data_IF_224074256169
#
_entry.id   IF_224074256169
#
_cell.length_a   1.000
_cell.length_b   1.000
_cell.length_c   1.000
_cell.angle_alpha   90.00
_cell.angle_beta   90.00
_cell.angle_gamma   90.00
#
_symmetry.space_group_name_H-M   'P 1'
#
loop_
_entity.id
_entity.type
_entity.pdbx_description
1 polymer ?
#
# COMPACT_ATOMS: atom_id res chain seq x y z
N UNK A 1 -56.12 58.35 52.68
CA UNK A 1 -54.22 58.40 52.73
C UNK A 1 -53.70 57.17 53.70
N UNK A 2 -53.20 56.31 52.86
CA UNK A 2 -52.11 55.15 53.44
C UNK A 2 -53.17 54.14 54.39
N UNK A 3 -52.69 52.89 54.44
CA UNK A 3 -52.93 51.73 53.59
C UNK A 3 -53.00 50.03 54.24
N UNK A 4 -53.57 49.35 53.89
CA UNK A 4 -54.32 48.35 54.66
C UNK A 4 -52.52 47.37 54.37
N UNK A 5 -52.73 46.61 56.11
CA UNK A 5 -51.74 45.70 56.03
C UNK A 5 -52.73 44.47 55.26
N UNK A 6 -52.16 43.37 54.43
CA UNK A 6 -52.12 42.50 54.39
C UNK A 6 -51.13 41.48 54.07
N UNK A 7 -50.96 39.99 55.20
CA UNK A 7 -49.80 39.38 55.00
C UNK A 7 -49.67 38.56 53.22
N UNK A 8 -48.46 38.22 52.67
CA UNK A 8 -47.93 36.79 52.36
C UNK A 8 -46.26 37.03 52.04
N UNK A 9 -45.54 35.81 52.69
CA UNK A 9 -44.42 35.48 52.38
C UNK A 9 -44.36 35.62 51.01
N UNK A 10 -43.89 36.28 50.25
CA UNK A 10 -43.16 36.06 48.71
C UNK A 10 -41.55 35.43 49.24
N UNK A 11 -41.43 34.42 49.28
CA UNK A 11 -40.20 33.65 48.69
C UNK A 11 -39.67 33.54 47.33
N UNK A 12 -39.40 34.02 46.16
CA UNK A 12 -38.65 33.87 45.20
C UNK A 12 -37.96 32.73 45.02
N UNK A 13 -38.31 31.74 45.03
CA UNK A 13 -37.41 30.63 44.45
C UNK A 13 -36.79 30.67 42.80
N UNK A 14 -36.27 30.84 42.63
CA UNK A 14 -35.25 31.21 41.47
C UNK A 14 -35.32 29.65 41.04
N UNK A 15 -36.43 28.59 40.42
CA UNK A 15 -36.03 27.71 39.42
C UNK A 15 -34.47 27.89 38.35
N UNK A 16 -34.17 27.12 39.10
CA UNK A 16 -32.34 26.69 38.04
C UNK A 16 -33.05 25.47 37.09
N UNK A 17 -33.38 26.26 36.08
CA UNK A 17 -33.95 24.85 35.55
C UNK A 17 -32.26 23.90 34.78
N UNK A 18 -32.11 22.99 35.80
CA UNK A 18 -31.08 22.15 35.08
C UNK A 18 -31.39 21.85 33.90
N UNK A 19 -30.70 22.20 32.97
CA UNK A 19 -30.33 21.12 31.91
C UNK A 19 -29.76 20.09 31.96
N UNK A 20 -30.66 19.19 32.36
CA UNK A 20 -29.44 17.80 32.36
C UNK A 20 -29.33 17.58 30.21
N UNK A 21 -28.35 17.40 30.01
CA UNK A 21 -27.86 17.15 28.91
C UNK A 21 -27.43 15.69 29.17
N UNK A 22 -28.90 15.08 28.38
CA UNK A 22 -29.47 13.80 28.03
C UNK A 22 -28.02 13.66 27.34
N UNK A 23 -26.81 12.66 27.72
CA UNK A 23 -26.12 11.78 26.49
C UNK A 23 -26.41 11.02 26.05
N UNK A 24 -26.61 10.65 24.62
CA UNK A 24 -26.96 9.35 24.50
C UNK A 24 -26.51 8.11 25.34
N UNK A 25 -26.97 7.53 25.78
CA UNK A 25 -26.47 6.19 26.94
C UNK A 25 -25.76 5.95 25.57
N UNK A 26 -24.63 5.17 25.98
CA UNK A 26 -23.63 4.02 24.78
C UNK A 26 -25.03 2.82 25.46
N UNK A 27 -25.53 2.54 23.79
CA UNK A 27 -25.75 1.31 24.06
C UNK A 27 -24.87 0.39 24.46
N UNK A 28 -24.74 -0.08 25.36
CA UNK A 28 -23.59 -1.53 25.80
C UNK A 28 -23.78 -2.28 24.54
N UNK A 29 -22.24 -2.37 24.01
CA UNK A 29 -22.10 -3.80 23.30
C UNK A 29 -22.13 -5.07 23.90
N UNK A 30 -23.54 -5.54 23.40
CA UNK A 30 -23.07 -7.13 24.33
C UNK A 30 -21.89 -7.89 24.00
N UNK A 31 -20.87 -7.74 24.34
CA UNK A 31 -19.73 -8.62 24.08
C UNK A 31 -19.96 -9.84 24.45
N UNK A 32 -20.73 -10.76 23.08
CA UNK A 32 -20.92 -12.14 23.12
C UNK A 32 -19.01 -12.40 23.78
N UNK A 33 -18.65 -12.45 25.26
CA UNK A 33 -17.11 -13.25 25.31
C UNK A 33 -17.85 -14.43 24.61
N UNK A 34 -16.89 -14.70 24.00
CA UNK A 34 -16.63 -15.63 22.92
C UNK A 34 -15.78 -16.89 23.50
N UNK A 35 -16.86 -18.09 23.67
CA UNK A 35 -16.22 -18.85 25.02
C UNK A 35 -14.53 -19.53 24.34
N UNK A 36 -13.67 -19.83 25.21
CA UNK A 36 -12.56 -20.00 25.14
C UNK A 36 -12.53 -21.42 24.39
N UNK A 37 -12.09 -21.68 23.02
CA UNK A 37 -12.00 -23.06 22.42
C UNK A 37 -11.96 -24.33 23.28
N UNK A 38 -12.84 -25.07 23.27
CA UNK A 38 -12.69 -26.29 23.53
C UNK A 38 -11.60 -26.89 23.43
N UNK A 39 -10.63 -27.09 24.27
CA UNK A 39 -9.37 -28.62 24.10
C UNK A 39 -9.62 -29.73 23.94
N UNK A 40 -10.48 -29.58 22.44
CA UNK A 40 -10.02 -30.87 21.51
C UNK A 40 -8.19 -31.08 21.31
N UNK A 41 -7.93 -32.09 21.39
CA UNK A 41 -6.77 -32.66 21.51
C UNK A 41 -6.23 -32.99 19.56
N UNK A 42 -7.00 -32.18 18.91
CA UNK A 42 -7.03 -31.74 17.75
C UNK A 42 -5.81 -30.92 16.85
N UNK A 43 -4.76 -31.31 16.57
CA UNK A 43 -3.58 -31.10 15.79
C UNK A 43 -4.16 -30.28 14.71
N UNK A 44 -4.38 -29.18 15.03
CA UNK A 44 -4.57 -28.21 13.78
C UNK A 44 -3.32 -27.86 12.80
N UNK A 45 -3.26 -28.97 11.55
CA UNK A 45 -2.63 -28.67 10.55
C UNK A 45 -2.24 -27.42 9.69
N UNK A 46 -1.70 -26.42 10.32
CA UNK A 46 -1.69 -25.52 9.78
C UNK A 46 -0.91 -25.52 8.46
N UNK A 47 -1.43 -25.43 7.22
CA UNK A 47 -0.94 -25.69 5.73
C UNK A 47 -0.31 -25.00 5.92
N UNK A 48 0.92 -24.73 6.17
CA UNK A 48 2.70 -24.43 5.85
C UNK A 48 2.84 -24.48 4.63
N UNK A 49 2.18 -23.46 3.60
CA UNK A 49 2.73 -24.10 2.18
C UNK A 49 4.08 -23.98 1.82
N UNK A 50 4.47 -25.47 0.75
CA UNK A 50 5.96 -25.90 0.71
C UNK A 50 6.40 -24.59 0.16
N UNK A 51 7.78 -24.42 0.64
CA UNK A 51 8.81 -23.17 -0.20
C UNK A 51 8.61 -23.52 -1.44
N UNK A 52 8.16 -22.23 -2.29
CA UNK A 52 7.77 -22.72 -3.39
C UNK A 52 8.81 -23.00 -4.09
N UNK A 53 8.32 -24.24 -4.61
CA UNK A 53 9.14 -25.14 -6.20
C UNK A 53 9.31 -24.54 -7.59
N UNK A 54 10.45 -24.39 -7.54
CA UNK A 54 10.88 -23.79 -8.76
C UNK A 54 10.43 -24.31 -10.03
N UNK A 55 9.10 -24.90 -9.85
CA UNK A 55 8.48 -25.72 -11.14
C UNK A 55 8.29 -23.90 -11.79
N UNK A 56 8.64 -23.50 -12.33
CA UNK A 56 8.51 -22.54 -13.64
C UNK A 56 7.91 -23.62 -14.65
N UNK A 57 6.60 -23.15 -14.72
CA UNK A 57 5.76 -23.51 -15.71
C UNK A 57 6.97 -22.89 -17.36
N UNK A 58 7.11 -23.98 -17.98
CA UNK A 58 8.46 -24.13 -18.86
C UNK A 58 7.71 -23.16 -20.11
N UNK A 59 6.96 -22.23 -19.61
CA UNK A 59 6.54 -21.56 -21.14
C UNK A 59 7.76 -20.48 -21.80
N UNK A 60 8.24 -20.85 -22.89
CA UNK A 60 9.41 -20.33 -23.65
C UNK A 60 9.31 -18.65 -24.01
N UNK A 61 8.27 -18.03 -23.28
CA UNK A 61 8.24 -16.44 -23.26
C UNK A 61 8.28 -16.19 -21.84
N UNK A 62 8.17 -17.00 -20.88
CA UNK A 62 8.49 -16.22 -18.96
C UNK A 62 10.05 -16.26 -19.04
N UNK A 63 10.71 -17.25 -19.85
CA UNK A 63 12.26 -17.71 -20.48
C UNK A 63 12.70 -16.77 -20.65
N UNK A 64 12.20 -16.11 -22.12
CA UNK A 64 12.73 -15.24 -22.87
C UNK A 64 12.74 -13.71 -21.98
N UNK A 65 11.17 -13.00 -21.07
CA UNK A 65 11.67 -12.09 -20.34
C UNK A 65 12.38 -12.07 -19.39
N UNK A 66 12.50 -13.14 -18.76
CA UNK A 66 13.89 -13.69 -17.54
C UNK A 66 15.63 -13.06 -18.28
N UNK A 67 15.70 -13.65 -19.28
CA UNK A 67 16.28 -13.84 -19.85
C UNK A 67 16.67 -12.47 -20.34
N UNK A 68 16.20 -11.48 -20.93
CA UNK A 68 15.88 -9.88 -20.96
C UNK A 68 16.40 -9.26 -20.02
N UNK A 69 15.94 -10.14 -18.17
CA UNK A 69 15.55 -8.91 -17.37
C UNK A 69 17.29 -9.14 -16.67
N UNK A 70 17.72 -10.63 -16.74
CA UNK A 70 18.85 -10.47 -16.42
C UNK A 70 20.40 -9.91 -17.14
N UNK A 71 19.86 -10.12 -17.91
CA UNK A 71 21.13 -9.43 -18.95
C UNK A 71 21.26 -7.80 -18.44
N UNK A 72 19.96 -6.61 -18.12
CA UNK A 72 19.73 -5.24 -17.35
C UNK A 72 20.64 -5.62 -15.80
N UNK A 73 20.34 -6.26 -15.08
CA UNK A 73 20.77 -6.65 -14.08
C UNK A 73 22.52 -6.74 -13.51
N UNK A 74 22.41 -7.49 -14.38
CA UNK A 74 24.24 -8.44 -14.95
C UNK A 74 25.04 -7.69 -14.59
N UNK A 75 25.20 -6.76 -14.67
CA UNK A 75 25.85 -5.63 -14.14
C UNK A 75 26.61 -5.42 -12.90
N UNK A 76 25.38 -5.71 -11.75
CA UNK A 76 25.04 -5.05 -10.43
C UNK A 76 23.90 -6.07 -10.09
N UNK A 77 23.99 -7.38 -10.16
CA UNK A 77 22.63 -8.02 -9.61
C UNK A 77 22.51 -7.94 -8.36
N UNK A 78 23.54 -7.41 -7.24
CA UNK A 78 23.30 -7.61 -5.92
C UNK A 78 22.28 -5.92 -5.48
N UNK A 79 22.10 -5.45 -6.33
CA UNK A 79 21.97 -3.87 -6.32
C UNK A 79 20.44 -4.32 -6.50
N UNK A 80 19.90 -4.97 -7.10
CA UNK A 80 18.54 -5.00 -7.50
C UNK A 80 17.34 -6.04 -6.79
N UNK A 81 16.38 -5.94 -6.75
CA UNK A 81 15.00 -6.35 -5.73
C UNK A 81 14.29 -6.10 -6.78
N UNK A 82 13.91 -7.37 -7.68
CA UNK A 82 12.55 -7.61 -8.81
C UNK A 82 12.05 -8.64 -8.40
N UNK A 83 10.33 -8.62 -8.12
CA UNK A 83 9.50 -9.61 -8.10
C UNK A 83 8.47 -9.04 -8.93
N UNK A 84 8.12 -9.78 -9.80
CA UNK A 84 6.71 -9.97 -11.01
C UNK A 84 5.93 -11.11 -10.49
N UNK A 85 4.64 -10.61 -11.01
CA UNK A 85 3.73 -11.77 -10.38
C UNK A 85 2.31 -11.11 -11.13
N UNK A 86 1.47 -12.65 -11.34
CA UNK A 86 0.18 -12.47 -12.00
C UNK A 86 -0.96 -12.55 -10.31
N UNK A 87 -1.58 -11.26 -10.48
CA UNK A 87 -2.45 -11.13 -9.83
C UNK A 87 -3.11 -11.91 -8.92
N UNK A 88 -3.60 -13.46 -9.25
CA UNK A 88 -3.76 -14.20 -8.86
C UNK A 88 -3.11 -15.61 -8.05
N UNK A 89 -1.54 -15.11 -7.81
CA UNK A 89 -0.34 -15.93 -7.44
C UNK A 89 -0.28 -16.89 -8.14
N UNK A 90 -0.58 -17.43 -9.31
CA UNK A 90 -0.60 -18.92 -9.65
C UNK A 90 0.78 -18.56 -10.76
N UNK A 91 1.29 -17.74 -10.90
CA UNK A 91 2.59 -16.85 -11.44
C UNK A 91 3.43 -16.45 -11.29
N UNK A 92 4.77 -16.67 -10.89
CA UNK A 92 5.54 -15.96 -10.47
C UNK A 92 6.48 -15.95 -11.82
N UNK A 93 6.30 -14.89 -12.86
CA UNK A 93 6.90 -14.26 -13.87
C UNK A 93 8.37 -13.96 -14.03
N UNK A 94 8.88 -13.47 -12.78
CA UNK A 94 10.05 -12.90 -12.56
C UNK A 94 10.75 -12.64 -11.50
N UNK A 95 11.53 -13.27 -10.64
CA UNK A 95 11.66 -13.00 -9.25
C UNK A 95 13.60 -12.60 -8.86
N UNK A 96 14.08 -11.89 -8.42
CA UNK A 96 15.42 -11.46 -7.76
C UNK A 96 15.30 -10.93 -6.98
N UNK A 97 15.94 -11.17 -6.01
CA UNK A 97 16.21 -10.90 -4.77
C UNK A 97 14.71 -10.24 -4.28
N UNK A 98 13.88 -11.33 -4.52
CA UNK A 98 12.47 -10.97 -4.01
C UNK A 98 12.49 -10.81 -2.63
N UNK A 99 12.84 -11.11 -1.36
CA UNK A 99 12.82 -11.33 -0.28
C UNK A 99 13.99 -10.99 0.52
N UNK A 100 14.87 -9.89 -0.35
CA UNK A 100 16.19 -9.00 0.59
C UNK A 100 15.79 -7.62 0.63
N UNK A 101 16.05 -7.75 1.64
CA UNK A 101 15.66 -5.90 1.72
C UNK A 101 16.59 -4.75 0.48
N UNK A 102 15.91 -3.97 0.74
CA UNK A 102 16.30 -2.83 0.05
C UNK A 102 15.68 -1.16 0.34
N UNK A 103 15.98 -0.18 0.22
CA UNK A 103 15.45 1.21 0.38
C UNK A 103 14.57 1.57 -0.49
N UNK A 104 13.25 2.06 0.21
CA UNK A 104 12.06 1.33 -0.91
C UNK A 104 12.06 2.98 -1.62
N UNK A 105 12.09 4.02 -0.98
CA UNK A 105 12.21 5.43 -1.41
C UNK A 105 10.52 6.26 -1.34
N UNK A 106 10.16 6.25 -1.99
CA UNK A 106 8.57 6.60 -2.05
C UNK A 106 7.70 5.41 -2.29
N UNK A 107 8.21 4.22 -2.59
CA UNK A 107 7.13 3.04 -2.64
C UNK A 107 7.10 3.06 -1.26
N UNK A 108 7.49 3.32 -0.07
CA UNK A 108 7.38 3.31 1.49
C UNK A 108 5.31 4.02 1.88
N UNK A 109 5.34 5.03 0.70
CA UNK A 109 4.00 5.41 0.66
C UNK A 109 2.75 4.67 0.36
N UNK A 110 3.28 3.53 -0.56
CA UNK A 110 2.38 2.68 -0.30
C UNK A 110 2.04 1.47 0.76
N UNK A 111 2.78 1.52 1.90
CA UNK A 111 2.23 0.94 3.15
C UNK A 111 1.51 2.17 3.87
N UNK A 112 2.00 3.29 3.80
CA UNK A 112 1.61 4.71 5.02
C UNK A 112 -0.18 4.46 3.92
N UNK A 113 -0.82 4.65 2.48
CA UNK A 113 -2.04 4.72 2.22
C UNK A 113 -2.56 3.43 2.18
N UNK A 114 -1.45 2.34 2.09
CA UNK A 114 -2.88 1.10 2.45
C UNK A 114 -3.08 1.18 3.72
N UNK A 115 -2.10 1.07 4.71
CA UNK A 115 -2.58 1.10 6.07
C UNK A 115 -3.78 1.94 6.26
N UNK A 116 -3.69 3.60 5.79
CA UNK A 116 -4.56 4.45 6.16
C UNK A 116 -6.13 4.40 5.73
N UNK A 117 -6.35 3.47 4.73
CA UNK A 117 -7.26 2.76 4.07
C UNK A 117 -7.85 2.07 5.01
N UNK A 118 -6.87 0.88 4.84
CA UNK A 118 -7.49 0.00 6.52
C UNK A 118 -8.18 0.32 7.65
N UNK A 119 -7.49 1.43 7.98
CA UNK A 119 -7.72 1.76 9.42
C UNK A 119 -9.34 2.61 9.41
N UNK A 120 -8.95 3.15 8.52
CA UNK A 120 -10.41 4.58 8.40
C UNK A 120 -11.17 4.58 7.04
N UNK A 121 -12.50 5.24 7.09
CA UNK A 121 -13.33 4.89 5.60
C UNK A 121 -12.54 6.16 4.80
N UNK A 122 -12.52 5.80 3.80
CA UNK A 122 -11.98 6.64 2.75
C UNK A 122 -12.65 8.45 2.62
N UNK A 123 -13.92 7.88 3.02
CA UNK A 123 -14.34 9.73 3.30
C UNK A 123 -13.94 10.25 4.80
N UNK A 124 -13.70 9.60 5.88
CA UNK A 124 -13.15 10.41 7.06
C UNK A 124 -12.34 11.51 6.54
N UNK A 125 -12.48 13.10 7.50
CA UNK A 125 -12.28 14.17 6.92
C UNK A 125 -11.18 14.27 7.74
N UNK A 126 -9.97 14.39 7.68
CA UNK A 126 -8.73 14.63 7.94
C UNK A 126 -8.82 15.99 7.54
N UNK A 127 -8.61 16.71 8.61
CA UNK A 127 -8.33 18.65 8.72
C UNK A 127 -9.73 19.35 7.52
N UNK A 128 -9.33 19.47 6.28
CA UNK A 128 -10.51 20.02 5.38
C UNK A 128 -10.46 19.26 4.42
N UNK A 129 -9.62 17.68 4.36
CA UNK A 129 -10.23 16.80 3.02
C UNK A 129 -10.19 15.64 3.50
N UNK A 130 -11.17 14.69 2.40
CA UNK A 130 -11.04 13.13 2.95
C UNK A 130 -9.85 12.59 3.17
N UNK A 131 -9.64 11.23 3.67
CA UNK A 131 -8.96 9.93 3.54
C UNK A 131 -8.71 9.83 1.94
N UNK A 132 -9.56 9.65 0.92
CA UNK A 132 -9.17 10.00 -0.56
C UNK A 132 -8.45 10.99 -1.16
N UNK A 133 -8.84 11.87 -0.60
CA UNK A 133 -7.94 13.36 -0.75
C UNK A 133 -6.54 13.48 -0.10
N UNK A 134 -6.12 12.76 0.72
CA UNK A 134 -4.95 12.39 1.70
C UNK A 134 -4.54 11.39 0.24
N UNK A 135 -4.82 10.09 0.23
CA UNK A 135 -4.16 9.18 -0.23
C UNK A 135 -4.01 9.40 -1.85
N UNK A 136 -4.84 10.48 -2.44
CA UNK A 136 -4.60 10.64 -3.83
C UNK A 136 -3.08 11.59 -4.22
N UNK A 137 -3.44 12.80 -3.27
CA UNK A 137 -2.70 13.68 -3.11
C UNK A 137 -0.77 13.23 -2.78
N UNK A 138 -0.95 12.13 -1.41
CA UNK A 138 0.20 11.40 -1.76
C UNK A 138 0.79 10.77 -2.63
N UNK A 139 -0.16 10.00 -3.32
CA UNK A 139 0.53 9.05 -4.70
C UNK A 139 1.16 9.57 -5.54
N UNK A 140 -0.36 10.71 -6.27
CA UNK A 140 -0.27 10.80 -7.16
C UNK A 140 0.95 12.64 -7.41
N UNK A 141 1.10 13.21 -6.62
CA UNK A 141 2.02 13.63 -6.31
C UNK A 141 3.71 13.63 -5.31
N UNK A 142 3.50 12.27 -5.13
CA UNK A 142 4.47 11.70 -4.36
C UNK A 142 4.83 12.84 -2.73
N UNK A 143 3.50 13.31 -2.48
CA UNK A 143 4.02 14.63 -1.51
C UNK A 143 4.33 13.30 0.19
N UNK A 144 5.65 14.47 0.56
CA UNK A 144 6.25 13.59 1.83
C UNK A 144 5.15 14.12 3.39
N UNK A 145 5.11 15.57 2.66
CA UNK A 145 4.02 16.19 3.78
C UNK A 145 2.37 15.58 4.28
N UNK A 146 2.12 15.27 3.16
CA UNK A 146 0.84 14.42 2.90
C UNK A 146 1.04 12.84 3.97
N UNK A 147 1.84 11.97 2.97
CA UNK A 147 2.76 10.87 3.26
C UNK A 147 3.14 10.96 4.95
N UNK A 148 3.81 11.96 5.69
CA UNK A 148 3.93 11.84 7.20
C UNK A 148 3.19 11.93 7.65
N UNK A 149 2.63 13.27 7.72
CA UNK A 149 1.15 13.66 8.56
C UNK A 149 0.39 12.21 8.68
N UNK A 150 -0.16 11.61 7.56
CA UNK A 150 -0.97 10.40 7.98
C UNK A 150 -0.55 9.44 8.67
N UNK A 151 0.68 9.19 8.11
CA UNK A 151 1.79 8.06 9.04
C UNK A 151 1.89 8.65 10.51
N UNK A 152 2.19 9.44 10.66
CA UNK A 152 1.80 9.44 12.71
C UNK A 152 0.40 9.42 12.90
N UNK A 153 -0.52 9.96 11.65
CA UNK A 153 -2.31 10.39 12.27
C UNK A 153 -2.26 8.87 12.48
N UNK A 154 -2.43 7.86 12.07
CA UNK A 154 -2.58 6.60 12.45
C UNK A 154 -1.49 5.49 13.07
N UNK A 155 -0.91 6.62 14.24
CA UNK A 155 0.24 5.84 14.95
C UNK A 155 1.44 5.39 14.55
N UNK A 156 2.07 5.99 13.36
CA UNK A 156 3.15 5.85 12.85
C UNK A 156 3.74 4.02 12.77
N UNK A 157 5.13 3.89 13.07
CA UNK A 157 5.57 2.80 12.68
C UNK A 157 4.73 1.62 13.10
N UNK A 158 4.67 1.21 14.07
CA UNK A 158 3.88 -0.04 14.99
C UNK A 158 3.09 0.07 14.98
N UNK A 159 1.78 1.09 14.91
CA UNK A 159 0.45 1.02 14.33
C UNK A 159 0.29 0.33 12.46
N UNK A 160 1.12 0.98 11.78
CA UNK A 160 0.97 0.43 10.48
C UNK A 160 1.69 -0.67 9.78
N UNK A 161 2.35 -1.52 11.28
CA UNK A 161 3.13 -2.75 11.12
C UNK A 161 2.06 -3.66 11.41
N UNK A 162 1.32 -3.16 12.80
CA UNK A 162 0.10 -4.09 13.20
C UNK A 162 -1.37 -4.14 12.30
N UNK A 163 -1.86 -2.95 11.31
CA UNK A 163 -2.59 -2.87 10.89
C UNK A 163 -1.98 -3.65 9.36
N UNK A 164 -0.94 -3.93 8.73
CA UNK A 164 -0.77 -4.39 7.59
C UNK A 164 -0.55 -5.66 8.24
N UNK A 165 -0.05 -6.33 9.21
CA UNK A 165 -0.28 -7.67 9.55
C UNK A 165 -1.81 -8.08 9.84
N UNK A 166 -2.68 -7.53 10.26
CA UNK A 166 -3.84 -7.90 10.31
C UNK A 166 -4.40 -8.15 8.47
N UNK A 167 -3.78 -7.66 7.92
CA UNK A 167 -4.19 -7.74 6.61
C UNK A 167 -3.49 -9.03 5.94
N UNK A 168 -2.44 -9.29 6.69
CA UNK A 168 -2.09 -11.30 5.89
C UNK A 168 -0.44 -10.40 5.90
N UNK A 169 0.19 -9.08 5.82
CA UNK A 169 1.18 -9.04 4.78
C UNK A 169 2.49 -9.50 6.09
N UNK A 170 3.55 -10.00 5.97
CA UNK A 170 4.51 -10.53 7.10
C UNK A 170 5.14 -8.89 7.66
N UNK A 171 5.06 -8.97 8.81
CA UNK A 171 5.50 -7.68 9.37
C UNK A 171 7.31 -8.11 9.30
N UNK A 172 7.39 -9.00 8.95
CA UNK A 172 9.03 -8.94 9.07
C UNK A 172 10.04 -8.21 7.76
N UNK A 173 8.57 -8.78 6.46
CA UNK A 173 9.33 -7.92 5.09
C UNK A 173 9.46 -6.31 5.25
N UNK A 174 9.17 -5.93 6.04
CA UNK A 174 9.29 -4.50 5.73
C UNK A 174 9.71 -3.45 7.25
N UNK A 175 10.51 -2.25 7.30
CA UNK A 175 10.68 -1.43 8.68
C UNK A 175 10.70 -0.34 8.34
N UNK A 176 9.39 0.38 8.60
CA UNK A 176 9.07 1.96 8.35
C UNK A 176 9.99 3.22 9.18
N UNK A 177 10.76 3.96 9.00
CA UNK A 177 11.08 4.85 9.87
C UNK A 177 10.25 5.99 9.69
N UNK A 178 9.70 6.28 8.73
CA UNK A 178 8.94 7.53 8.24
C UNK A 178 7.70 7.21 6.69
N UNK A 179 6.99 7.70 6.48
CA UNK A 179 5.92 7.45 5.67
C UNK A 179 5.95 8.11 4.58
N UNK A 180 7.08 8.90 3.88
CA UNK A 180 7.41 9.56 2.58
C UNK A 180 8.58 8.69 2.26
N UNK A 181 9.22 8.07 2.94
CA UNK A 181 10.45 7.06 2.37
C UNK A 181 11.80 7.86 2.24
N UNK A 182 11.26 9.24 2.72
CA UNK A 182 12.83 10.04 2.74
C UNK A 182 13.97 9.51 3.74
N UNK A 183 13.80 8.41 4.91
CA UNK A 183 14.76 8.31 5.76
C UNK A 183 15.66 7.04 5.24
N UNK A 184 16.69 6.70 4.94
CA UNK A 184 17.15 5.97 4.56
C UNK A 184 17.40 4.48 5.84
N UNK A 185 16.45 4.31 7.06
CA UNK A 185 15.84 3.51 7.80
C UNK A 185 15.18 2.66 7.32
N UNK A 186 14.25 3.19 6.27
CA UNK A 186 13.06 2.24 5.56
C UNK A 186 13.96 0.98 5.36
N UNK A 187 13.35 0.29 5.29
CA UNK A 187 13.76 -1.26 4.29
C UNK A 187 12.31 -1.91 3.96
N UNK A 188 12.09 -2.38 2.66
CA UNK A 188 11.26 -3.14 2.29
C UNK A 188 11.98 -4.44 1.64
N UNK A 189 11.34 -5.44 1.41
CA UNK A 189 11.27 -6.37 0.20
C UNK A 189 10.53 -5.98 -0.91
N UNK A 190 10.72 -6.20 -1.83
CA UNK A 190 9.96 -6.62 -3.24
C UNK A 190 8.58 -6.89 -3.10
N UNK A 191 8.90 -8.62 -2.44
CA UNK A 191 7.89 -9.37 -2.35
C UNK A 191 6.64 -8.60 -1.19
N UNK A 192 6.99 -7.88 -0.08
CA UNK A 192 6.39 -6.96 1.07
C UNK A 192 5.38 -5.83 0.26
N UNK A 193 5.91 -5.65 -0.90
CA UNK A 193 5.63 -4.61 -1.90
C UNK A 193 3.95 -4.81 -2.46
N UNK A 194 4.62 -6.23 -3.37
CA UNK A 194 3.55 -6.78 -4.01
C UNK A 194 2.79 -7.68 -3.55
N UNK A 195 2.73 -7.97 -2.04
CA UNK A 195 1.82 -8.74 -1.38
C UNK A 195 0.75 -7.21 -1.05
N UNK A 196 1.26 -5.87 -0.60
CA UNK A 196 0.22 -4.55 -0.42
C UNK A 196 -0.65 -4.52 -1.57
N UNK A 197 0.09 -4.47 -2.42
CA UNK A 197 -0.50 -4.26 -3.97
C UNK A 197 -1.71 -5.78 -3.87
N UNK A 198 -1.40 -6.54 -4.17
CA UNK A 198 -2.70 -7.68 -4.08
C UNK A 198 -3.73 -7.32 -2.85
N UNK A 199 -3.42 -7.67 -1.63
CA UNK A 199 -4.29 -7.26 -0.22
C UNK A 199 -5.03 -5.83 -0.75
N UNK A 200 -4.70 -4.77 -1.35
CA UNK A 200 -5.38 -3.56 -1.83
C UNK A 200 -5.84 -3.60 -3.00
N UNK A 201 -5.85 -4.66 -3.79
CA UNK A 201 -7.06 -5.30 -5.12
C UNK A 201 -8.01 -5.74 -4.65
N UNK A 202 -7.94 -6.82 -3.68
CA UNK A 202 -9.13 -7.75 -3.12
C UNK A 202 -10.04 -6.93 -2.29
N UNK A 203 -9.37 -5.87 -1.66
CA UNK A 203 -10.03 -4.88 -0.89
C UNK A 203 -11.03 -3.56 -0.66
N UNK A 204 -12.13 -4.11 0.03
CA UNK A 204 -13.75 -2.57 -0.32
C UNK A 204 -12.75 -1.46 -0.80
N UNK A 205 -11.43 -0.92 -0.12
CA UNK A 205 -10.97 0.09 -0.62
C UNK A 205 -10.02 -0.07 -1.81
N UNK A 206 -10.16 -1.07 -2.78
CA UNK A 206 -9.40 -0.73 -4.37
C UNK A 206 -9.82 0.03 -5.38
N UNK A 207 -10.89 0.57 -5.20
CA UNK A 207 -11.18 1.66 -6.20
C UNK A 207 -9.97 2.90 -5.85
N UNK A 208 -9.96 2.92 -4.68
CA UNK A 208 -9.82 4.36 -4.31
C UNK A 208 -8.31 4.46 -4.03
N UNK A 209 -7.54 3.28 -4.05
CA UNK A 209 -6.12 2.79 -3.54
C UNK A 209 -5.73 2.96 -4.46
N UNK A 210 -6.84 2.39 -5.81
CA UNK A 210 -5.88 2.16 -7.25
C UNK A 210 -5.93 3.20 -8.27
N UNK A 211 -7.03 4.29 -7.83
CA UNK A 211 -7.14 5.54 -8.56
C UNK A 211 -6.67 6.25 -7.78
N UNK A 212 -5.65 6.36 -7.29
CA UNK A 212 -4.80 7.11 -6.20
C UNK A 212 -3.47 6.70 -6.87
N UNK A 213 -2.98 5.64 -7.61
CA UNK A 213 -1.47 5.82 -8.22
C UNK A 213 -1.75 6.17 -9.72
N UNK A 214 -0.27 7.13 -9.45
CA UNK A 214 0.04 7.47 -11.19
C UNK A 214 -0.23 6.77 -12.18
N UNK A 215 -0.54 7.35 -13.49
CA UNK A 215 -0.98 6.19 -14.40
C UNK A 215 0.28 7.05 -15.81
N UNK A 216 1.17 6.08 -16.06
CA UNK A 216 2.15 5.77 -17.33
C UNK A 216 1.35 6.60 -18.20
N UNK A 217 2.21 8.05 -18.76
CA UNK A 217 2.02 8.81 -19.64
C UNK A 217 0.69 9.56 -19.51
N UNK A 218 0.03 9.31 -18.63
CA UNK A 218 -1.41 10.22 -18.65
C UNK A 218 -0.92 10.66 -17.00
N UNK A 219 -0.77 10.33 -16.03
CA UNK A 219 -1.11 11.25 -14.77
C UNK A 219 -0.06 11.03 -13.54
N UNK A 220 0.00 12.42 -12.75
CA UNK A 220 1.05 12.26 -11.65
C UNK A 220 2.16 12.64 -11.60
N UNK A 221 3.02 11.38 -11.07
CA UNK A 221 4.65 11.78 -11.51
C UNK A 221 4.90 10.55 -12.93
N UNK A 222 3.92 9.95 -13.38
CA UNK A 222 4.15 9.08 -14.25
C UNK A 222 3.63 9.76 -16.15
N UNK A 223 2.86 10.85 -15.65
CA UNK A 223 2.70 11.10 -16.36
C UNK A 223 3.13 11.55 -18.01
N UNK A 224 4.53 12.61 -17.97
CA UNK A 224 5.54 11.86 -18.63
C UNK A 224 6.88 11.17 -19.62
N UNK A 225 6.37 9.86 -18.21
CA UNK A 225 6.93 8.51 -18.37
C UNK A 225 6.46 7.60 -19.28
N UNK A 226 7.11 7.04 -20.03
CA UNK A 226 6.52 5.91 -20.65
C UNK A 226 5.45 6.37 -22.09
N UNK A 227 5.46 7.52 -22.63
CA UNK A 227 4.62 7.95 -23.03
C UNK A 227 4.26 7.58 -24.71
N UNK A 228 3.37 7.18 -25.75
CA UNK A 228 3.48 6.54 -26.89
C UNK A 228 4.42 5.16 -26.87
N UNK A 229 3.87 4.37 -25.83
CA UNK A 229 4.44 3.14 -25.91
C UNK A 229 3.41 2.14 -24.68
N UNK A 230 3.33 1.02 -25.38
CA UNK A 230 2.41 -0.14 -24.73
C UNK A 230 2.02 -0.09 -22.89
N UNK A 231 2.87 0.72 -22.20
CA UNK A 231 2.65 1.18 -21.09
C UNK A 231 1.57 2.31 -20.80
N UNK A 232 1.45 3.22 -21.91
CA UNK A 232 0.53 4.23 -21.77
C UNK A 232 -0.96 3.84 -21.43
N UNK A 233 -1.52 4.31 -19.76
CA UNK A 233 -2.50 3.89 -20.06
C UNK A 233 -2.69 2.46 -19.06
N UNK A 234 -1.96 1.91 -18.93
CA UNK A 234 -2.01 0.41 -18.68
C UNK A 234 -1.02 0.18 -17.54
N UNK A 235 -0.45 1.02 -17.38
CA UNK A 235 1.02 1.14 -15.63
C UNK A 235 0.49 1.79 -15.11
N UNK A 236 -0.05 1.26 -13.58
CA UNK A 236 -0.64 2.40 -12.58
C UNK A 236 0.09 2.07 -11.15
N UNK A 237 1.47 3.10 -10.98
CA UNK A 237 2.28 2.72 -10.11
C UNK A 237 2.84 3.80 -9.38
N UNK A 238 3.30 3.44 -8.36
CA UNK A 238 3.92 4.84 -7.31
C UNK A 238 5.75 4.52 -7.45
N UNK A 239 6.28 5.94 -7.91
CA UNK A 239 7.37 6.33 -8.26
C UNK A 239 8.49 6.38 -7.12
N UNK A 240 9.75 5.54 -7.25
CA UNK A 240 10.49 6.01 -5.81
C UNK A 240 11.78 6.48 -6.07
N UNK A 241 12.34 7.68 -5.82
CA UNK A 241 13.31 8.42 -5.74
C UNK A 241 14.08 8.92 -4.68
N UNK A 242 15.77 8.55 -4.21
CA UNK A 242 16.72 9.16 -3.29
C UNK A 242 18.09 9.07 -4.38
N UNK A 243 18.60 9.33 -3.80
CA UNK A 243 20.14 9.18 -4.26
C UNK A 243 20.77 7.96 -4.06
N UNK A 244 20.83 7.54 -5.55
CA UNK A 244 21.58 6.27 -5.71
C UNK A 244 20.37 5.14 -5.32
N UNK A 245 19.11 5.46 -5.86
CA UNK A 245 18.07 5.02 -5.02
C UNK A 245 17.05 5.06 -6.41
N UNK A 246 16.58 4.20 -6.96
CA UNK A 246 15.39 4.07 -7.85
C UNK A 246 14.38 3.04 -7.88
N UNK A 247 13.29 3.19 -7.80
CA UNK A 247 12.19 2.31 -7.73
C UNK A 247 11.05 2.73 -8.22
N UNK A 248 10.31 1.60 -9.42
CA UNK A 248 8.77 1.77 -9.50
C UNK A 248 7.92 0.43 -8.69
N UNK A 249 6.42 0.33 -8.50
CA UNK A 249 6.39 -0.56 -8.19
C UNK A 249 4.63 -0.58 -8.36
N UNK A 250 3.77 -1.50 -8.73
CA UNK A 250 2.38 -1.17 -9.03
C UNK A 250 1.67 -2.28 -9.83
N UNK A 251 0.44 -1.85 -10.13
CA UNK A 251 -0.18 -2.84 -11.18
C UNK A 251 -0.05 -2.48 -12.82
N UNK A 252 0.12 -3.48 -13.76
CA UNK A 252 0.43 -3.46 -14.75
C UNK A 252 -0.73 -4.48 -15.81
N UNK A 253 -1.67 -4.10 -16.34
CA UNK A 253 -3.12 -4.50 -16.95
C UNK A 253 -1.79 -4.81 -18.55
N UNK A 254 -2.19 -5.97 -18.83
CA UNK A 254 -1.42 -7.30 -19.59
C UNK A 254 -2.75 -7.12 -20.16
N UNK A 255 -3.00 -6.85 -21.53
CA UNK A 255 -4.17 -7.67 -22.59
C UNK A 255 -3.87 -9.24 -22.39
N UNK A 256 -2.98 -9.87 -22.96
CA UNK A 256 -2.24 -11.13 -23.27
C UNK A 256 -2.56 -12.28 -21.87
N UNK A 257 -1.99 -11.50 -20.78
CA UNK A 257 -1.99 -11.95 -20.00
C UNK A 257 -2.80 -11.88 -18.11
N UNK A 258 -3.32 -11.05 -18.50
CA UNK A 258 -4.48 -10.56 -17.23
C UNK A 258 -3.41 -9.61 -16.48
N UNK A 259 -4.03 -9.26 -15.48
CA UNK A 259 -3.52 -7.93 -14.27
C UNK A 259 -2.51 -8.30 -13.96
N UNK A 260 -1.13 -7.76 -13.72
CA UNK A 260 0.07 -8.31 -13.10
C UNK A 260 0.65 -6.94 -12.16
N UNK A 261 1.66 -7.62 -11.05
CA UNK A 261 2.21 -6.68 -10.17
C UNK A 261 2.94 -6.92 -10.17
N UNK A 262 3.83 -5.53 -9.99
CA UNK A 262 5.05 -5.71 -9.70
C UNK A 262 6.26 -4.73 -8.63
N UNK A 263 6.88 -5.69 -8.45
CA UNK A 263 7.88 -3.81 -7.49
C UNK A 263 9.63 -3.90 -8.07
N UNK A 264 9.87 -3.22 -8.44
CA UNK A 264 11.60 -3.03 -8.95
C UNK A 264 12.63 -2.02 -8.40
N UNK A 265 13.34 -2.22 -7.33
CA UNK A 265 13.71 -1.20 -6.19
C UNK A 265 15.18 -1.43 -7.27
N UNK A 266 15.97 -0.72 -7.25
CA UNK A 266 17.17 -0.08 -7.36
C UNK A 266 17.99 0.46 -6.37
N UNK A 267 19.20 0.15 -5.46
CA UNK A 267 20.34 0.49 -4.99
C UNK A 267 21.47 0.84 -5.16
N UNK A 268 21.73 1.29 -6.15
CA UNK A 268 22.79 1.64 -6.82
C UNK A 268 22.92 2.98 -6.84
N UNK A 269 24.68 3.31 -6.16
CA UNK A 269 24.89 4.77 -6.24
C UNK A 269 25.96 5.60 -7.42
N UNK A 270 27.00 4.11 -8.42
CA UNK A 270 27.20 4.20 -9.16
C UNK A 270 26.85 4.41 -10.32
N UNK A 271 25.70 4.33 -10.63
CA UNK A 271 25.16 4.42 -11.99
C UNK A 271 24.25 5.77 -11.76
N UNK A 272 23.94 6.67 -13.07
CA UNK A 272 23.14 7.70 -13.05
C UNK A 272 21.74 7.44 -13.08
N UNK A 273 21.33 8.62 -12.04
CA UNK A 273 19.64 7.86 -11.93
C UNK A 273 19.18 7.93 -13.00
N UNK A 274 19.24 8.49 -14.26
CA UNK A 274 18.06 8.72 -15.63
C UNK A 274 18.53 7.03 -16.15
N UNK A 275 19.93 6.16 -16.31
CA UNK A 275 20.20 5.24 -16.69
C UNK A 275 19.32 4.33 -15.82
N UNK A 276 19.32 4.28 -14.43
CA UNK A 276 18.50 3.67 -13.61
C UNK A 276 17.17 3.68 -14.16
N UNK A 277 16.52 4.67 -14.08
CA UNK A 277 15.07 5.29 -14.93
C UNK A 277 14.74 4.19 -16.10
N UNK A 278 15.66 4.58 -17.22
CA UNK A 278 15.53 3.59 -18.37
C UNK A 278 15.91 2.33 -18.36
N UNK A 279 16.65 1.80 -17.55
CA UNK A 279 16.67 0.75 -17.25
C UNK A 279 15.33 -0.60 -16.39
N UNK A 280 14.38 0.51 -15.73
CA UNK A 280 13.34 -0.08 -15.22
C UNK A 280 12.36 0.33 -16.03
N UNK A 281 12.47 0.93 -16.80
CA UNK A 281 11.25 1.29 -17.83
C UNK A 281 10.93 0.30 -19.16
N UNK A 282 12.87 -0.18 -19.34
CA UNK A 282 12.74 -1.26 -20.02
C UNK A 282 12.16 -2.48 -19.41
N UNK A 283 12.73 -3.01 -18.90
CA UNK A 283 11.84 -4.39 -17.55
C UNK A 283 10.66 -4.07 -17.68
N UNK A 284 9.80 -2.66 -17.45
CA UNK A 284 8.11 -2.80 -17.13
C UNK A 284 8.11 -2.71 -18.84
N UNK A 285 8.59 -2.36 -20.13
CA UNK A 285 7.87 -2.48 -21.05
C UNK A 285 8.11 -3.33 -21.58
N UNK A 286 8.85 -4.57 -21.36
CA UNK A 286 8.62 -6.10 -21.54
C UNK A 286 7.93 -6.65 -21.28
N UNK A 287 7.32 -6.59 -19.85
CA UNK A 287 6.21 -6.90 -19.36
C UNK A 287 4.55 -6.61 -19.88
N UNK A 288 4.57 -5.37 -20.29
CA UNK A 288 3.46 -4.47 -21.34
C UNK A 288 3.47 -5.48 -22.89
N UNK A 289 4.47 -5.83 -23.40
CA UNK A 289 4.52 -6.28 -24.48
C UNK A 289 4.82 -7.79 -24.86
N UNK A 290 4.88 -8.56 -23.52
CA UNK A 290 4.70 -9.92 -23.19
C UNK A 290 3.52 -10.84 -23.96
N UNK A 291 3.30 -11.42 -24.77
CA UNK A 291 1.77 -12.02 -25.01
C UNK A 291 1.92 -13.14 -24.03
N UNK A 292 0.70 -13.71 -23.62
CA UNK A 292 0.68 -15.05 -22.86
C UNK A 292 0.67 -16.27 -23.53
N UNK A 293 1.66 -16.94 -23.46
CA UNK A 293 2.22 -18.10 -23.76
C UNK A 293 0.71 -19.43 -23.94
N UNK A 294 -0.29 -19.30 -25.06
CA UNK A 294 -0.73 -20.77 -24.88
C UNK A 294 0.41 -22.00 -24.29
N UNK A 295 -0.18 -22.90 -23.48
CA UNK A 295 0.36 -24.25 -23.62
C UNK A 295 0.35 -24.90 -24.97
N UNK A 296 1.53 -25.25 -25.16
CA UNK A 296 1.79 -26.28 -26.37
C UNK A 296 1.19 -27.84 -26.21
#
# INVERSE_FOLDING_TARGET
MKQLLNCLNSLTVASVATIALAYPSIAQVNLSVYPAPSSSNESIELYVPPPENNNTNNNTCTQLIGANIDKIISQAPNQWGILIESIDRQTVIYSHNADRYFIPASNTKLFTTAAALQAMNPETTIQKKSLRDWVNITNQRSNNFYADTLFRFIGGSKSVTAILAQLGIDPSGFRLADGSGLSRRNNATPRSIVEILRVMYYSPNRDTFYASLPVAGISGTLRNRMRQTAATGTVYAKTGTLTGVRALSGYLENPQQGPMLFSIIVNNQRVSGQALVKAIDTIVLQMTESRSCQPQ
#
